data_IF_993657037146
#
_entry.id   IF_993657037146
#
_cell.length_a   1.000
_cell.length_b   1.000
_cell.length_c   1.000
_cell.angle_alpha   90.00
_cell.angle_beta   90.00
_cell.angle_gamma   90.00
#
_symmetry.space_group_name_H-M   'P 1'
#
loop_
_entity.id
_entity.type
_entity.pdbx_description
1 polymer ?
#
# COMPACT_ATOMS: atom_id res chain seq x y z
N UNK A 1 7.51 3.68 -22.06
CA UNK A 1 8.11 3.82 -21.67
C UNK A 1 7.95 4.49 -20.59
N UNK A 2 7.24 5.69 -20.08
CA UNK A 2 7.37 6.09 -18.94
C UNK A 2 6.00 5.33 -17.96
N UNK A 3 5.17 4.68 -18.85
CA UNK A 3 4.22 3.92 -17.95
C UNK A 3 4.90 3.10 -17.59
N UNK A 4 6.13 2.19 -17.52
CA UNK A 4 6.54 1.45 -17.04
C UNK A 4 6.51 2.08 -15.34
N UNK A 5 7.11 3.12 -15.05
CA UNK A 5 7.41 3.65 -13.94
C UNK A 5 5.82 3.81 -13.22
N UNK A 6 5.55 4.44 -13.83
CA UNK A 6 3.85 3.94 -13.16
C UNK A 6 3.33 2.99 -12.41
N UNK A 7 3.58 1.63 -13.22
CA UNK A 7 3.24 0.38 -12.61
C UNK A 7 3.97 -0.15 -11.21
N UNK A 8 5.18 0.83 -11.14
CA UNK A 8 6.16 0.25 -10.37
C UNK A 8 5.48 0.51 -8.58
N UNK A 9 4.83 2.09 -8.86
CA UNK A 9 4.59 2.84 -7.96
C UNK A 9 3.11 2.32 -7.08
N UNK A 10 3.70 1.48 -5.76
CA UNK A 10 2.62 0.69 -5.32
C UNK A 10 3.08 1.46 -3.68
N UNK A 11 2.05 1.09 -2.81
CA UNK A 11 2.36 2.03 -1.18
C UNK A 11 3.63 0.54 -0.59
N UNK A 12 4.69 1.34 -0.36
CA UNK A 12 5.79 0.56 0.30
C UNK A 12 4.95 -0.64 1.97
N UNK A 13 3.87 -0.26 2.26
CA UNK A 13 3.61 -0.81 3.42
C UNK A 13 2.00 -1.72 3.01
N UNK A 14 1.28 -1.01 2.12
CA UNK A 14 0.07 -1.53 1.89
C UNK A 14 -0.14 -2.73 0.60
N UNK A 15 0.94 -2.09 -0.36
CA UNK A 15 0.94 -2.44 -2.01
C UNK A 15 -0.29 -2.28 -2.34
N UNK A 16 -1.07 -1.16 -2.25
CA UNK A 16 -2.10 -0.50 -2.70
C UNK A 16 -1.40 0.60 -4.22
N UNK A 17 -2.05 0.47 -5.38
CA UNK A 17 -1.29 1.21 -6.26
C UNK A 17 -1.40 2.95 -5.60
N UNK A 18 -0.44 3.19 -5.99
CA UNK A 18 -0.24 4.81 -6.11
C UNK A 18 -0.23 5.42 -7.29
N UNK A 19 -1.41 4.96 -7.91
CA UNK A 19 -1.53 6.01 -9.78
C UNK A 19 -2.75 7.08 -9.74
N UNK A 20 -2.65 7.71 -8.66
CA UNK A 20 -3.77 8.71 -8.43
C UNK A 20 -3.11 9.85 -6.99
N UNK A 21 -2.81 11.34 -7.59
CA UNK A 21 -2.30 11.54 -6.29
C UNK A 21 -3.08 11.89 -5.22
N UNK A 22 -4.72 11.40 -5.04
CA UNK A 22 -5.58 11.20 -4.31
C UNK A 22 -5.43 9.74 -3.30
N UNK A 23 -4.30 9.15 -3.83
CA UNK A 23 -4.20 8.10 -3.25
C UNK A 23 -2.99 7.76 -2.24
N UNK A 24 -2.08 8.70 -2.47
CA UNK A 24 -0.42 9.04 -1.85
C UNK A 24 -1.11 9.79 -0.57
N UNK A 25 -0.31 9.05 0.33
CA UNK A 25 0.17 9.45 1.88
C UNK A 25 0.58 11.36 1.56
N UNK A 26 1.06 11.86 2.64
CA UNK A 26 1.81 13.19 2.52
C UNK A 26 2.84 12.89 3.71
N UNK A 27 4.02 14.06 3.72
CA UNK A 27 5.15 13.62 3.95
C UNK A 27 4.83 15.19 5.20
N UNK A 28 5.73 15.06 5.99
CA UNK A 28 5.80 16.30 6.77
C UNK A 28 5.78 17.84 6.47
N UNK A 29 6.15 18.09 5.28
CA UNK A 29 5.72 19.44 4.66
C UNK A 29 4.80 19.63 3.83
N UNK A 30 3.81 18.52 3.58
CA UNK A 30 2.94 18.99 3.31
C UNK A 30 2.61 17.95 1.36
N UNK A 31 3.92 17.59 1.09
CA UNK A 31 3.98 17.28 -0.30
C UNK A 31 3.43 15.67 -0.24
N UNK A 32 3.21 14.93 -1.26
CA UNK A 32 2.68 13.94 -1.68
C UNK A 32 3.73 12.72 -1.35
N UNK A 33 3.76 11.44 -0.53
CA UNK A 33 4.52 10.66 -0.39
C UNK A 33 4.49 9.93 -1.98
N UNK A 34 5.82 9.55 -2.13
CA UNK A 34 5.77 9.07 -3.19
C UNK A 34 5.98 6.86 -2.57
N UNK A 35 6.00 6.77 -1.52
CA UNK A 35 5.93 5.66 -1.20
C UNK A 35 4.85 4.88 -0.36
N UNK A 36 4.37 5.72 0.10
CA UNK A 36 2.93 5.13 1.27
C UNK A 36 1.76 5.79 0.49
N UNK A 37 0.59 5.11 0.83
CA UNK A 37 -1.19 5.62 0.40
C UNK A 37 -1.37 6.60 1.67
N UNK A 38 -2.77 7.18 1.33
CA UNK A 38 -2.96 7.91 1.68
C UNK A 38 -3.74 7.14 3.61
N UNK A 39 -4.01 5.84 3.31
CA UNK A 39 -4.35 5.25 4.72
C UNK A 39 -3.33 4.71 5.26
N UNK A 40 -1.78 4.59 4.92
CA UNK A 40 -0.95 4.19 5.99
C UNK A 40 -0.50 5.43 6.24
N UNK A 41 0.01 6.41 5.37
CA UNK A 41 1.28 7.82 5.85
C UNK A 41 0.43 8.57 5.96
N UNK A 42 0.61 9.87 6.84
CA UNK A 42 -0.08 10.89 7.15
C UNK A 42 0.81 11.81 7.62
N UNK A 43 0.91 12.97 6.77
CA UNK A 43 2.28 14.25 7.35
C UNK A 43 3.63 13.54 8.67
N UNK A 44 4.15 12.93 7.06
CA UNK A 44 5.31 12.24 7.78
C UNK A 44 5.19 10.79 8.54
N UNK A 45 4.43 10.71 8.47
CA UNK A 45 4.63 9.20 9.76
C UNK A 45 3.10 8.12 9.90
N UNK A 46 3.17 7.26 10.10
CA UNK A 46 2.46 6.36 9.80
C UNK A 46 1.34 6.17 10.39
N UNK A 47 0.06 5.93 9.95
CA UNK A 47 -0.94 6.09 10.57
C UNK A 47 -1.58 5.39 11.70
N UNK A 48 -0.99 3.87 11.47
CA UNK A 48 -0.75 2.96 12.18
C UNK A 48 0.42 2.32 12.94
N UNK A 49 1.15 2.87 13.27
CA UNK A 49 3.02 2.81 13.46
C UNK A 49 3.04 1.63 14.31
N UNK A 50 1.88 1.29 15.03
CA UNK A 50 2.48 -0.14 16.27
C UNK A 50 1.58 -1.30 15.07
N UNK A 51 0.97 -1.45 14.02
CA UNK A 51 0.24 -2.41 13.12
C UNK A 51 1.20 -3.36 12.53
N UNK A 52 1.16 -4.37 12.95
CA UNK A 52 1.91 -5.77 12.64
C UNK A 52 1.52 -6.01 10.96
N UNK A 53 2.48 -6.72 10.62
CA UNK A 53 2.52 -7.26 9.05
C UNK A 53 1.29 -7.51 8.59
N UNK A 54 0.63 -8.81 9.68
CA UNK A 54 -0.51 -9.18 9.48
C UNK A 54 -2.01 -8.37 9.57
N UNK A 55 -2.11 -7.02 10.05
CA UNK A 55 -3.01 -6.43 10.10
C UNK A 55 -3.36 -5.86 8.75
N UNK A 56 -1.79 -5.11 8.38
CA UNK A 56 -1.49 -4.64 7.10
C UNK A 56 -2.19 -5.39 6.29
N UNK A 57 -1.54 -6.19 6.13
CA UNK A 57 -2.13 -7.09 5.19
C UNK A 57 -3.52 -7.93 4.67
N UNK A 58 -4.35 -8.09 6.42
CA UNK A 58 -5.66 -8.41 6.08
C UNK A 58 -6.79 -6.93 5.53
N UNK A 59 -6.19 -5.87 6.13
CA UNK A 59 -6.71 -4.69 5.22
C UNK A 59 -6.75 -4.48 4.02
N UNK A 60 -5.72 -4.76 3.36
CA UNK A 60 -5.00 -4.67 1.91
C UNK A 60 -5.83 -5.69 1.35
N UNK A 61 -5.99 -7.20 1.85
CA UNK A 61 -6.73 -7.66 0.92
C UNK A 61 -8.39 -7.74 0.80
N UNK A 62 -8.98 -7.01 1.89
CA UNK A 62 -10.09 -6.35 1.91
C UNK A 62 -10.15 -5.10 0.78
N UNK A 63 -9.55 -4.25 1.16
CA UNK A 63 -9.60 -3.13 0.24
C UNK A 63 -9.44 -3.75 -1.46
N UNK A 64 -8.66 -4.39 -1.17
CA UNK A 64 -8.31 -4.97 -3.10
C UNK A 64 -9.22 -5.88 -3.35
N UNK A 65 -10.21 -7.08 -2.42
CA UNK A 65 -11.62 -7.45 -2.88
C UNK A 65 -12.71 -6.85 -3.21
N UNK A 66 -13.00 -5.23 -2.60
CA UNK A 66 -13.94 -4.71 -2.75
C UNK A 66 -13.49 -3.70 -4.02
N UNK A 67 -12.59 -3.55 -4.92
CA UNK A 67 -12.15 -3.03 -6.03
C UNK A 67 -12.12 -4.24 -6.79
N UNK A 68 -12.14 -4.91 -6.67
CA UNK A 68 -11.59 -6.15 -7.76
C UNK A 68 -12.87 -6.99 -7.82
N UNK A 69 -13.59 -7.12 -8.32
CA UNK A 69 -14.96 -8.67 -7.80
C UNK A 69 -14.43 -9.46 -8.50
N UNK A 70 -13.24 -10.00 -9.13
CA UNK A 70 -12.98 -10.84 -9.60
C UNK A 70 -11.89 -12.14 -8.89
N UNK A 71 -11.68 -11.27 -7.16
CA UNK A 71 -10.61 -11.95 -6.57
C UNK A 71 -11.49 -11.66 -5.11
N UNK A 72 -11.51 -12.92 -4.57
CA UNK A 72 -11.90 -12.63 -2.80
C UNK A 72 -10.75 -12.51 -2.33
N UNK A 73 -11.29 -11.91 -0.80
CA UNK A 73 -10.04 -11.55 0.34
C UNK A 73 -9.06 -12.53 0.67
N UNK A 74 -9.64 -14.09 0.22
CA UNK A 74 -8.47 -15.05 0.83
C UNK A 74 -7.95 -15.24 -0.46
N UNK A 75 -7.99 -14.69 -1.36
CA UNK A 75 -7.01 -14.99 -3.16
C UNK A 75 -6.09 -13.24 -2.93
N UNK A 76 -6.60 -12.52 -2.34
CA UNK A 76 -5.88 -11.84 -2.33
C UNK A 76 -4.83 -11.37 -1.58
N UNK A 77 -4.85 -12.28 -0.09
CA UNK A 77 -4.17 -12.59 1.20
C UNK A 77 -3.04 -12.97 0.17
N UNK A 78 -3.22 -14.55 -0.48
CA UNK A 78 -2.32 -15.19 -0.69
C UNK A 78 -1.48 -14.55 -1.90
N UNK A 79 -1.70 -13.26 -2.53
CA UNK A 79 -1.03 -12.74 -3.38
C UNK A 79 -0.56 -11.92 -2.64
N UNK A 80 -0.86 -10.93 -1.73
CA UNK A 80 -0.17 -10.03 -0.76
C UNK A 80 0.97 -10.09 -0.32
N UNK A 81 0.48 -11.82 0.15
CA UNK A 81 1.90 -12.53 1.40
C UNK A 81 3.02 -12.38 0.47
N UNK A 82 3.03 -12.87 -1.17
CA UNK A 82 4.12 -13.04 -1.73
C UNK A 82 4.51 -11.66 -2.09
N UNK A 83 4.50 -10.40 -1.60
CA UNK A 83 4.75 -9.28 -1.77
C UNK A 83 5.17 -7.89 -1.00
N UNK A 84 4.37 -8.51 0.48
CA UNK A 84 4.56 -7.94 1.31
C UNK A 84 6.14 -7.75 1.74
N UNK A 85 6.98 -8.84 1.92
CA UNK A 85 8.36 -9.02 2.32
C UNK A 85 9.32 -8.04 1.75
N UNK A 86 8.78 -7.38 0.15
CA UNK A 86 9.97 -6.49 -0.32
C UNK A 86 9.53 -5.43 -0.47
N UNK A 87 8.29 -4.95 0.48
CA UNK A 87 7.58 -3.49 0.83
C UNK A 87 9.06 -2.84 1.86
N UNK A 88 9.56 -1.66 1.54
CA UNK A 88 10.12 -0.94 2.46
C UNK A 88 10.15 -1.04 4.32
N UNK A 89 8.51 -1.21 4.31
CA UNK A 89 8.01 -0.98 5.84
C UNK A 89 8.05 -2.60 6.25
N UNK A 90 8.01 -3.84 5.67
CA UNK A 90 8.39 -5.22 5.99
C UNK A 90 9.41 -5.53 5.78
N UNK A 91 10.25 -5.03 4.82
CA UNK A 91 11.68 -5.57 4.42
C UNK A 91 13.00 -5.18 5.26
N UNK A 92 13.48 -6.30 5.66
CA UNK A 92 14.53 -6.37 7.13
C UNK A 92 15.58 -5.86 5.89
#
# INVERSE_FOLDING_TARGET
>A
MTSMENKESVCQSCCLPLDKPELCGTEADGTRSKHYCVRCYKDGTFTQPDATLEVILDISAKVWAEKDPTITVKQAKVQLKKKFPYLKRWCK
#
